data_IF_710540893801
#
_entry.id   IF_710540893801
#
_cell.length_a   1.000
_cell.length_b   1.000
_cell.length_c   1.000
_cell.angle_alpha   90.00
_cell.angle_beta   90.00
_cell.angle_gamma   90.00
#
_symmetry.space_group_name_H-M   'P 1'
#
loop_
_entity.id
_entity.type
_entity.pdbx_description
1 polymer ?
#
# COMPACT_ATOMS: atom_id res chain seq x y z
N UNK A 1 -11.23 -16.98 2.88
CA UNK A 1 -10.53 -15.86 2.42
C UNK A 1 -10.22 -15.23 3.22
N UNK A 2 -9.06 -14.41 3.24
CA UNK A 2 -7.99 -13.44 4.07
C UNK A 2 -8.56 -12.31 3.30
N UNK A 3 -8.71 -11.30 4.09
CA UNK A 3 -9.42 -9.57 3.87
C UNK A 3 -7.87 -8.94 3.39
N UNK A 4 -8.11 -8.28 2.99
CA UNK A 4 -6.62 -7.20 2.70
C UNK A 4 -6.87 -6.45 4.47
N UNK A 5 -7.95 -6.13 4.83
CA UNK A 5 -8.05 -5.15 6.26
C UNK A 5 -6.89 -6.32 7.19
N UNK A 6 -6.82 -7.28 7.09
CA UNK A 6 -6.18 -8.28 7.94
C UNK A 6 -4.43 -8.40 7.93
N UNK A 7 -4.10 -7.61 6.88
CA UNK A 7 -2.68 -7.29 6.49
C UNK A 7 -2.19 -5.87 6.24
N UNK A 8 -3.51 -5.60 6.12
CA UNK A 8 -3.00 -3.84 5.67
C UNK A 8 -2.75 -3.35 7.52
N UNK A 9 -0.94 -2.43 7.41
CA UNK A 9 -0.68 -1.71 8.66
C UNK A 9 -1.92 -0.32 8.59
N UNK A 10 -2.09 0.26 9.34
CA UNK A 10 -2.97 0.99 9.68
C UNK A 10 -2.38 2.15 10.59
N UNK A 11 -1.56 3.28 10.32
CA UNK A 11 -1.40 4.33 11.18
C UNK A 11 -2.73 5.52 11.55
N UNK A 12 -2.52 5.84 12.50
CA UNK A 12 -3.52 7.07 13.05
C UNK A 12 -2.72 8.23 12.18
N UNK A 13 -3.80 9.33 12.16
CA UNK A 13 -3.23 10.81 11.73
C UNK A 13 -2.00 10.86 12.21
N UNK A 14 -1.90 10.94 13.50
CA UNK A 14 -0.67 11.36 14.40
C UNK A 14 0.41 10.44 14.26
N UNK A 15 0.44 9.39 14.10
CA UNK A 15 1.36 8.16 13.72
C UNK A 15 1.88 8.79 12.26
N UNK A 16 1.39 9.16 11.35
CA UNK A 16 1.34 9.01 9.75
C UNK A 16 2.23 10.27 9.59
N UNK A 17 1.80 11.47 10.60
CA UNK A 17 2.54 12.56 10.69
C UNK A 17 3.74 12.56 11.14
N UNK A 18 4.00 12.00 11.86
CA UNK A 18 5.82 11.59 12.42
C UNK A 18 6.28 10.73 11.38
N UNK A 19 5.83 9.66 10.57
CA UNK A 19 6.82 9.30 9.81
C UNK A 19 7.69 10.04 8.31
N UNK A 20 8.58 9.44 8.82
CA UNK A 20 9.58 10.51 7.33
C UNK A 20 8.83 10.18 6.28
N UNK A 21 9.64 11.04 5.28
CA UNK A 21 9.43 10.32 3.43
C UNK A 21 9.66 9.12 3.53
N UNK A 22 11.26 8.63 3.51
CA UNK A 22 11.23 7.08 3.54
C UNK A 22 10.31 6.13 4.78
N UNK A 23 9.54 5.98 5.13
CA UNK A 23 9.23 5.33 6.39
C UNK A 23 7.61 5.90 5.58
N UNK A 24 7.41 6.44 4.81
CA UNK A 24 5.93 6.55 3.80
C UNK A 24 6.17 5.74 2.90
N UNK A 25 7.14 6.04 2.10
CA UNK A 25 7.37 5.54 0.69
C UNK A 25 7.42 3.78 1.34
N UNK A 26 8.05 3.52 1.98
CA UNK A 26 8.39 1.95 2.26
C UNK A 26 7.34 1.65 2.87
N UNK A 27 5.96 2.06 3.13
CA UNK A 27 4.56 1.88 3.62
C UNK A 27 3.89 1.80 2.26
N UNK A 28 4.00 2.34 1.47
CA UNK A 28 3.18 2.57 0.40
C UNK A 28 3.53 1.38 -0.81
N UNK A 29 5.22 0.99 -0.69
CA UNK A 29 5.42 -0.29 -1.59
C UNK A 29 5.38 -1.21 -1.36
N UNK A 30 5.48 -1.72 0.23
CA UNK A 30 4.66 -2.94 1.16
C UNK A 30 3.03 -3.30 1.15
N UNK A 31 2.72 -2.12 0.86
CA UNK A 31 1.02 -2.69 0.68
C UNK A 31 0.95 -2.70 -0.85
N UNK A 32 1.84 -2.07 -1.50
CA UNK A 32 1.42 -2.41 -3.16
C UNK A 32 1.80 -4.11 -3.40
N UNK A 33 2.90 -4.41 -2.91
CA UNK A 33 3.44 -5.81 -2.87
C UNK A 33 2.51 -6.64 -2.09
N UNK A 34 2.11 -6.39 -0.65
CA UNK A 34 0.97 -7.30 0.03
C UNK A 34 -0.13 -7.28 -1.46
N UNK A 35 -0.91 -6.47 -1.74
CA UNK A 35 -2.01 -6.16 -2.64
C UNK A 35 -1.47 -7.44 -4.03
N UNK A 36 -0.67 -6.71 -4.67
CA UNK A 36 -0.24 -7.72 -5.68
C UNK A 36 0.02 -9.42 -5.40
N UNK A 37 0.22 -9.69 -4.48
CA UNK A 37 0.63 -10.97 -3.49
C UNK A 37 -0.62 -11.65 -3.04
N UNK A 38 -1.48 -10.60 -2.87
CA UNK A 38 -3.42 -11.43 -2.32
C UNK A 38 -3.91 -11.70 -3.49
N UNK A 39 -3.62 -10.93 -4.75
CA UNK A 39 -4.07 -10.83 -5.87
C UNK A 39 -3.98 -11.94 -6.70
N UNK A 40 -2.27 -11.96 -6.84
CA UNK A 40 -2.03 -13.33 -7.54
C UNK A 40 -2.38 -14.81 -6.87
N UNK A 41 -2.33 -14.43 -5.11
CA UNK A 41 -3.20 -15.76 -4.76
C UNK A 41 -4.66 -15.98 -4.55
N UNK A 42 -5.70 -15.11 -5.18
CA UNK A 42 -6.87 -14.60 -5.85
C UNK A 42 -7.63 -14.38 -4.19
N UNK A 43 -7.32 -14.46 -3.34
CA UNK A 43 -7.47 -13.56 -2.07
C UNK A 43 -8.23 -12.39 -1.98
N UNK A 44 -8.12 -11.76 -2.92
CA UNK A 44 -8.71 -10.33 -2.80
C UNK A 44 -10.24 -10.50 -3.05
N UNK A 45 -11.42 -10.47 -2.27
CA UNK A 45 -12.77 -10.55 -2.49
C UNK A 45 -13.62 -9.39 -3.02
N UNK A 46 -13.02 -8.25 -2.77
CA UNK A 46 -13.30 -6.50 -3.69
C UNK A 46 -12.18 -5.96 -3.66
N UNK A 47 -12.25 -4.60 -4.39
CA UNK A 47 -10.81 -3.72 -4.21
C UNK A 47 -11.06 -2.59 -3.41
N UNK A 48 -11.09 -2.16 -1.97
CA UNK A 48 -11.45 -1.18 -1.25
C UNK A 48 -10.98 -0.18 -2.11
N UNK A 49 -11.39 0.99 -1.88
CA UNK A 49 -10.94 2.49 -2.50
C UNK A 49 -9.51 2.89 -1.85
N UNK A 50 -9.46 2.30 -1.01
CA UNK A 50 -7.56 2.50 -0.52
C UNK A 50 -6.74 2.01 -1.79
N UNK A 51 -7.18 0.67 -2.24
CA UNK A 51 -6.47 0.06 -3.29
C UNK A 51 -6.63 0.81 -4.42
N UNK A 52 -7.83 1.63 -5.12
CA UNK A 52 -7.50 2.54 -5.82
C UNK A 52 -6.36 3.25 -5.97
N UNK A 53 -6.29 4.19 -4.85
CA UNK A 53 -5.29 4.94 -4.46
C UNK A 53 -3.56 4.17 -4.43
N UNK A 54 -3.59 2.94 -3.92
CA UNK A 54 -2.22 2.04 -4.12
C UNK A 54 -1.96 2.24 -5.08
N UNK A 55 -2.75 1.38 -6.37
CA UNK A 55 -2.14 0.89 -7.46
C UNK A 55 -1.97 2.32 -8.82
N UNK A 56 -2.84 3.53 -8.30
CA UNK A 56 -2.52 4.48 -8.88
C UNK A 56 -1.30 5.18 -8.74
N UNK A 57 -0.98 5.34 -7.19
CA UNK A 57 0.08 5.52 -6.36
C UNK A 57 1.71 4.85 -7.43
N UNK A 58 1.01 3.64 -7.00
CA UNK A 58 2.27 2.37 -7.93
C UNK A 58 3.06 2.52 -9.36
N UNK A 59 1.44 2.96 -10.26
CA UNK A 59 1.94 3.58 -11.60
C UNK A 59 2.62 5.27 -11.75
N UNK A 60 2.07 5.62 -10.78
CA UNK A 60 2.96 7.22 -10.54
C UNK A 60 4.39 7.17 -10.06
N UNK A 61 4.83 6.63 -8.76
CA UNK A 61 5.86 6.30 -8.19
C UNK A 61 6.56 5.75 -8.67
N UNK A 62 7.74 5.90 -9.43
CA UNK A 62 8.56 4.86 -9.54
C UNK A 62 9.60 6.04 -8.86
N UNK A 63 10.42 4.38 -7.72
CA UNK A 63 11.97 5.15 -6.97
C UNK A 63 13.08 5.83 -8.11
N UNK A 64 13.30 5.64 -8.99
CA UNK A 64 13.99 5.81 -10.43
C UNK A 64 13.77 7.53 -10.39
N UNK A 65 13.11 8.10 -9.83
CA UNK A 65 12.72 9.46 -10.28
C UNK A 65 13.58 10.52 -8.84
N UNK A 66 14.38 10.21 -8.34
CA UNK A 66 14.89 10.73 -7.70
C UNK A 66 16.62 10.43 -7.57
N UNK A 67 17.02 11.70 -8.75
CA UNK A 67 18.06 12.08 -8.96
C UNK A 67 18.36 13.08 -7.53
#
# INVERSE_FOLDING_TARGET
LVSFQEVIISFSKEEWELLDMAQRCLYWEVMLDTYQSMRSLGLLQAKPDLLSQLEELGEHWSPELQE
#
